data_IF_927105101611
#
_entry.id   IF_927105101611
#
_cell.length_a   1.000
_cell.length_b   1.000
_cell.length_c   1.000
_cell.angle_alpha   90.00
_cell.angle_beta   90.00
_cell.angle_gamma   90.00
#
_symmetry.space_group_name_H-M   'P 1'
#
loop_
_entity.id
_entity.type
_entity.pdbx_description
1 polymer ?
#
# COMPACT_ATOMS: atom_id res chain seq x y z
N UNK A 1 6.81 17.59 26.63
CA UNK A 1 5.56 16.92 26.57
C UNK A 1 5.66 15.98 25.57
N UNK A 2 6.21 14.82 25.99
CA UNK A 2 6.71 13.73 25.03
C UNK A 2 5.20 13.37 24.22
N UNK A 3 4.94 13.35 23.20
CA UNK A 3 3.87 12.82 22.24
C UNK A 3 3.92 11.17 22.54
N UNK A 4 2.28 11.13 22.40
CA UNK A 4 2.18 10.10 22.86
C UNK A 4 2.72 8.61 21.44
N UNK A 5 3.33 8.11 21.47
CA UNK A 5 3.56 6.85 20.48
C UNK A 5 2.40 6.90 19.23
N UNK A 6 2.23 7.51 18.08
CA UNK A 6 1.61 7.69 16.66
C UNK A 6 1.04 5.77 16.60
N UNK A 7 -0.21 5.53 16.34
CA UNK A 7 -0.49 3.96 16.65
C UNK A 7 0.30 3.61 15.56
N UNK A 8 1.01 2.19 15.94
CA UNK A 8 1.44 1.20 15.07
C UNK A 8 0.70 0.71 14.14
N UNK A 9 0.67 1.04 12.70
CA UNK A 9 -0.13 0.56 11.60
C UNK A 9 -0.57 -1.01 11.75
N UNK A 10 -1.44 -0.95 12.09
CA UNK A 10 -1.88 -2.67 12.41
C UNK A 10 -1.56 -3.48 10.93
N UNK A 11 -0.86 -4.61 11.04
CA UNK A 11 -0.40 -5.55 10.12
C UNK A 11 -1.77 -5.85 8.91
N UNK A 12 -1.35 -5.15 7.76
CA UNK A 12 -2.22 -5.47 6.82
C UNK A 12 -2.44 -7.08 5.67
N UNK A 13 -1.53 -7.53 6.90
CA UNK A 13 -1.87 -8.98 6.21
C UNK A 13 -2.13 -10.03 7.80
N UNK A 14 -3.02 -10.73 7.37
CA UNK A 14 -3.48 -12.12 8.66
C UNK A 14 -2.76 -12.99 8.27
N UNK A 15 -2.47 -13.81 9.84
CA UNK A 15 -1.16 -15.04 9.91
C UNK A 15 -2.12 -15.96 9.43
N UNK A 16 -3.23 -16.26 9.24
CA UNK A 16 -3.14 -17.43 8.60
C UNK A 16 -5.03 -17.58 7.73
N UNK A 17 -5.14 -18.49 6.75
CA UNK A 17 -6.23 -18.66 6.09
C UNK A 17 -6.80 -18.09 4.93
N UNK A 18 -7.09 -19.07 3.78
CA UNK A 18 -7.71 -16.95 2.53
C UNK A 18 -9.07 -16.99 3.35
N UNK A 19 -9.56 -17.99 4.04
CA UNK A 19 -10.80 -17.50 4.20
C UNK A 19 -10.94 -16.34 5.18
N UNK A 20 -10.35 -16.17 6.40
CA UNK A 20 -10.19 -15.19 6.88
C UNK A 20 -9.48 -13.85 6.69
N UNK A 21 -8.72 -14.00 5.74
CA UNK A 21 -7.78 -13.06 4.91
C UNK A 21 -8.87 -12.24 3.88
N UNK A 22 -10.24 -13.27 2.54
CA UNK A 22 -10.83 -12.62 2.41
C UNK A 22 -11.93 -11.81 3.00
N UNK A 23 -12.28 -12.57 4.62
CA UNK A 23 -13.25 -11.71 5.38
C UNK A 23 -13.01 -10.28 6.06
N UNK A 24 -11.73 -10.20 6.48
CA UNK A 24 -10.61 -8.98 6.39
C UNK A 24 -11.06 -7.80 5.71
N UNK A 25 -10.48 -8.53 4.45
CA UNK A 25 -10.67 -7.18 3.08
C UNK A 25 -12.25 -7.25 2.84
N UNK A 26 -13.40 -7.51 2.61
CA UNK A 26 -14.34 -7.37 2.27
C UNK A 26 -15.08 -6.35 3.68
N UNK A 27 -15.30 -7.17 5.00
CA UNK A 27 -15.84 -6.75 6.16
C UNK A 27 -15.01 -5.54 6.86
N UNK A 28 -13.75 -5.20 7.16
CA UNK A 28 -12.98 -4.16 7.87
C UNK A 28 -12.64 -3.12 7.04
N UNK A 29 -12.12 -3.70 5.98
CA UNK A 29 -11.48 -2.75 4.48
C UNK A 29 -12.62 -2.19 3.88
N UNK A 30 -13.33 -2.97 3.83
CA UNK A 30 -14.72 -2.89 2.71
C UNK A 30 -14.61 -2.98 0.98
N UNK A 31 -13.77 -4.04 0.68
CA UNK A 31 -13.08 -4.10 -0.25
C UNK A 31 -13.42 -5.04 -0.79
N UNK A 32 -13.84 -5.05 -2.04
CA UNK A 32 -14.81 -5.70 -3.13
C UNK A 32 -13.19 -6.94 -3.27
N UNK A 33 -13.77 -8.30 -2.76
CA UNK A 33 -12.46 -9.60 -3.09
C UNK A 33 -13.80 -10.15 -4.61
N UNK A 34 -12.36 -10.99 -5.49
CA UNK A 34 -12.45 -11.76 -6.15
C UNK A 34 -12.22 -13.17 -6.03
N UNK A 35 -13.65 -14.70 -6.20
CA UNK A 35 -13.06 -15.89 -5.79
C UNK A 35 -11.64 -15.64 -6.61
N UNK A 36 -10.95 -16.88 -5.86
CA UNK A 36 -10.03 -17.70 -6.21
C UNK A 36 -8.61 -17.75 -4.80
N UNK A 37 -7.78 -18.78 -5.15
CA UNK A 37 -6.36 -18.55 -4.80
C UNK A 37 -5.61 -18.52 -5.61
N UNK A 38 -4.15 -17.54 -5.54
CA UNK A 38 -4.37 -16.31 -4.28
C UNK A 38 -5.41 -15.50 -4.38
N UNK A 39 -5.76 -14.89 -2.87
CA UNK A 39 -6.86 -13.43 -3.28
C UNK A 39 -6.92 -12.98 -4.08
N UNK A 40 -7.48 -12.12 -4.45
CA UNK A 40 -7.52 -11.64 -5.88
C UNK A 40 -8.46 -10.13 -5.45
N UNK A 41 -8.36 -8.97 -5.51
CA UNK A 41 -9.10 -7.57 -5.45
C UNK A 41 -9.65 -7.34 -6.14
N UNK A 42 -10.90 -6.78 -6.56
CA UNK A 42 -11.68 -6.20 -7.77
C UNK A 42 -10.52 -5.20 -8.23
N UNK A 43 -9.93 -5.17 -9.25
CA UNK A 43 -9.09 -3.53 -10.13
C UNK A 43 -10.27 -2.80 -10.65
N UNK A 44 -10.32 -1.94 -10.36
CA UNK A 44 -11.09 -0.30 -10.80
C UNK A 44 -12.18 0.08 -9.85
N UNK A 45 -11.76 0.03 -8.57
CA UNK A 45 -13.17 0.87 -7.89
C UNK A 45 -12.56 1.70 -7.05
N UNK A 46 -11.36 2.01 -6.45
CA UNK A 46 -10.46 2.77 -5.78
C UNK A 46 -9.18 2.68 -5.43
N UNK A 47 -8.28 3.15 -5.53
CA UNK A 47 -6.98 2.78 -5.47
C UNK A 47 -6.17 4.63 -4.69
N UNK A 48 -5.70 4.21 -3.43
CA UNK A 48 -4.07 5.09 -3.64
C UNK A 48 -2.90 4.95 -4.39
N UNK A 49 -2.40 5.92 -4.59
CA UNK A 49 -1.25 5.83 -5.51
C UNK A 49 0.17 6.49 -4.75
N UNK A 50 0.99 5.73 -4.59
CA UNK A 50 2.56 5.89 -4.43
C UNK A 50 3.34 6.44 -5.42
N UNK A 51 3.41 7.95 -5.66
CA UNK A 51 3.90 8.34 -6.37
C UNK A 51 5.81 8.53 -6.14
N UNK A 52 6.68 7.90 -6.72
CA UNK A 52 7.99 7.70 -6.38
C UNK A 52 9.14 8.28 -8.38
N UNK A 53 10.08 8.66 -7.07
CA UNK A 53 11.30 8.32 -8.92
C UNK A 53 11.08 7.14 -9.58
N UNK A 54 10.99 7.07 -11.05
CA UNK A 54 10.76 5.62 -11.70
C UNK A 54 12.28 4.90 -11.39
N UNK A 55 13.34 5.40 -10.91
CA UNK A 55 14.24 4.48 -10.70
C UNK A 55 13.93 3.37 -9.37
N UNK A 56 13.74 4.13 -8.33
CA UNK A 56 13.41 3.94 -7.20
C UNK A 56 12.14 2.88 -7.43
N UNK A 57 10.94 3.21 -8.51
CA UNK A 57 9.94 2.25 -8.53
C UNK A 57 10.33 1.27 -9.40
N UNK A 58 11.68 1.05 -10.31
CA UNK A 58 11.45 -0.10 -10.64
C UNK A 58 12.37 -0.90 -10.19
N UNK A 59 13.38 -0.37 -8.87
CA UNK A 59 14.09 -1.48 -8.29
C UNK A 59 12.78 -1.81 -7.30
N UNK A 60 12.04 -1.19 -6.95
CA UNK A 60 10.77 -1.94 -6.00
C UNK A 60 10.08 -3.07 -6.97
N UNK A 61 9.64 -2.67 -8.25
CA UNK A 61 9.18 -4.13 -8.95
C UNK A 61 9.46 -5.63 -8.48
N UNK A 62 10.58 -5.69 -7.60
CA UNK A 62 11.53 -6.84 -8.08
C UNK A 62 10.28 -7.68 -6.71
N UNK A 63 9.67 -6.36 -5.75
CA UNK A 63 9.02 -7.13 -4.63
C UNK A 63 7.96 -7.39 -5.28
N UNK A 64 7.46 -6.94 -5.66
CA UNK A 64 5.76 -6.96 -6.51
C UNK A 64 5.74 -8.43 -7.47
N UNK A 65 4.23 -8.70 -7.77
CA UNK A 65 3.86 -9.38 -8.32
C UNK A 65 4.13 -8.87 -9.92
N UNK A 66 4.03 -9.72 -11.43
CA UNK A 66 3.91 -9.75 -12.71
C UNK A 66 2.94 -9.00 -12.97
N UNK A 67 1.62 -8.82 -11.75
CA UNK A 67 0.92 -8.04 -12.60
C UNK A 67 0.23 -6.89 -12.18
N UNK A 68 1.17 -6.49 -10.85
CA UNK A 68 1.16 -5.39 -10.36
C UNK A 68 0.49 -4.23 -11.17
N UNK A 69 -0.10 -3.38 -10.62
CA UNK A 69 -0.61 -2.26 -11.73
C UNK A 69 0.05 -0.90 -10.97
N UNK A 70 0.89 -0.44 -12.51
CA UNK A 70 2.10 0.66 -12.47
C UNK A 70 1.46 1.53 -13.48
N UNK A 71 1.81 2.75 -13.30
CA UNK A 71 1.90 3.80 -14.36
C UNK A 71 2.95 4.44 -14.28
N UNK A 72 3.81 4.71 -15.69
CA UNK A 72 4.77 5.81 -15.82
C UNK A 72 4.62 6.89 -16.71
N UNK A 73 4.98 8.23 -15.93
CA UNK A 73 5.01 9.24 -16.57
C UNK A 73 6.07 9.93 -16.56
N UNK A 74 6.83 10.14 -17.32
CA UNK A 74 8.27 10.89 -17.01
C UNK A 74 9.30 10.11 -16.62
N UNK A 75 9.67 10.66 -15.28
CA UNK A 75 10.94 10.31 -14.29
C UNK A 75 9.91 9.42 -13.04
N UNK A 76 8.52 9.64 -13.02
CA UNK A 76 7.52 9.55 -11.99
C UNK A 76 7.24 8.15 -12.50
N UNK A 77 7.10 7.08 -11.64
CA UNK A 77 6.29 5.73 -11.07
C UNK A 77 5.06 6.06 -10.10
N UNK A 78 3.94 5.41 -10.53
CA UNK A 78 2.86 5.62 -10.00
C UNK A 78 2.44 3.80 -9.81
N UNK A 79 2.62 3.61 -8.18
CA UNK A 79 2.59 2.14 -7.57
C UNK A 79 0.85 2.57 -7.09
N UNK A 80 -0.02 1.92 -7.88
CA UNK A 80 -1.60 1.74 -7.09
C UNK A 80 -1.48 0.52 -6.26
N UNK A 81 -1.95 1.38 -5.29
CA UNK A 81 -2.25 0.63 -3.76
C UNK A 81 -3.57 0.31 -3.62
N UNK A 82 -3.82 -0.56 -2.47
CA UNK A 82 -4.60 -0.51 -1.39
C UNK A 82 -5.14 1.29 -0.89
N UNK A 83 -7.02 1.21 -1.03
CA UNK A 83 -7.26 2.23 -0.80
C UNK A 83 -7.31 2.75 0.93
N UNK A 84 -6.79 3.69 1.32
CA UNK A 84 -6.08 4.46 2.58
C UNK A 84 -4.48 4.11 3.05
N UNK A 85 -4.30 3.58 2.08
CA UNK A 85 -2.63 3.99 1.78
C UNK A 85 -1.90 5.14 2.05
N UNK A 86 -2.55 6.00 1.31
CA UNK A 86 -2.11 7.94 1.70
C UNK A 86 -2.15 8.17 2.90
N UNK A 87 -3.50 8.05 3.92
CA UNK A 87 -3.57 8.42 5.57
C UNK A 87 -2.53 7.28 5.90
N UNK A 88 -2.20 6.30 5.72
CA UNK A 88 -1.38 5.27 6.63
C UNK A 88 0.17 5.67 6.33
N UNK A 89 0.19 6.02 5.20
CA UNK A 89 2.08 6.61 4.92
C UNK A 89 2.87 7.18 5.80
N UNK A 90 2.47 8.60 6.47
CA UNK A 90 3.07 9.26 7.47
C UNK A 90 3.21 8.38 8.60
N UNK A 91 2.37 7.71 9.32
CA UNK A 91 2.59 7.15 10.34
C UNK A 91 3.56 6.05 10.71
N UNK A 92 3.33 5.15 8.97
CA UNK A 92 4.66 4.36 8.83
C UNK A 92 5.86 4.65 8.45
N UNK A 93 5.99 5.79 7.91
CA UNK A 93 7.50 6.83 7.68
C UNK A 93 7.91 7.50 9.06
N UNK A 94 6.77 7.84 9.78
CA UNK A 94 7.66 8.22 11.27
C UNK A 94 8.01 7.07 12.35
N UNK A 95 7.62 5.78 12.08
CA UNK A 95 7.62 4.49 12.48
C UNK A 95 8.68 3.85 11.79
N UNK A 96 9.38 4.10 11.06
CA UNK A 96 10.40 3.68 10.45
C UNK A 96 12.10 4.94 10.65
N UNK A 97 11.80 5.80 11.22
CA UNK A 97 12.11 6.93 11.32
C UNK A 97 12.68 7.81 10.25
N UNK A 98 11.91 7.32 9.03
CA UNK A 98 12.24 7.86 7.77
C UNK A 98 11.42 9.03 7.50
N UNK A 99 10.55 9.73 8.17
CA UNK A 99 10.15 10.49 7.90
C UNK A 99 10.73 12.02 7.83
N UNK A 100 11.85 12.26 7.64
CA UNK A 100 13.30 13.27 7.71
C UNK A 100 14.44 12.79 6.10
N UNK A 101 14.12 11.42 5.72
CA UNK A 101 14.56 11.47 4.23
C UNK A 101 13.94 12.05 3.28
N UNK A 102 14.95 12.85 2.43
CA UNK A 102 14.74 12.71 1.06
C UNK A 102 13.98 11.98 0.25
N UNK A 103 13.17 11.20 0.33
CA UNK A 103 12.59 10.19 -0.52
C UNK A 103 11.81 10.64 -1.62
N UNK A 104 11.47 11.62 -1.86
CA UNK A 104 10.66 12.18 -3.25
C UNK A 104 9.61 11.28 -3.15
N UNK A 105 8.98 10.72 -2.63
CA UNK A 105 7.90 9.91 -2.44
C UNK A 105 6.67 10.91 -1.88
N UNK A 106 5.38 10.48 -2.64
CA UNK A 106 4.32 10.90 -2.51
C UNK A 106 3.07 10.28 -2.36
N UNK A 107 2.38 10.07 -1.46
CA UNK A 107 1.05 9.68 -1.63
C UNK A 107 -0.20 10.53 -2.12
N UNK A 108 -0.99 9.77 -2.46
CA UNK A 108 -2.40 10.44 -3.19
C UNK A 108 -3.50 9.29 -2.85
N UNK A 109 -4.70 9.80 -2.16
CA UNK A 109 -5.63 9.08 -1.86
C UNK A 109 -7.07 9.95 -2.53
#
# INVERSE_FOLDING_TARGET
>A
MFGAPGPIPFPRRPLDASCQVRRWYENELGWPTVPGDPLRLVVGVRYDVLDVPAEAGHAALRHLGPRSPVAVLGDRMRLLVAPGSAEELPGLLEWLEWGTLPLDLTAIG
#
